data_IF_999103496305
#
_entry.id   IF_999103496305
#
_cell.length_a   1.000
_cell.length_b   1.000
_cell.length_c   1.000
_cell.angle_alpha   90.00
_cell.angle_beta   90.00
_cell.angle_gamma   90.00
#
_symmetry.space_group_name_H-M   'P 1'
#
loop_
_entity.id
_entity.type
_entity.pdbx_description
1 polymer ?
#
# COMPACT_ATOMS: atom_id res chain seq x y z
N UNK A 1 8.82 6.72 28.31
CA UNK A 1 8.68 6.78 26.78
C UNK A 1 7.53 6.04 25.93
N UNK A 2 6.41 6.60 25.63
CA UNK A 2 4.81 5.80 25.63
C UNK A 2 4.96 4.70 24.41
N UNK A 3 4.94 3.79 25.06
CA UNK A 3 4.89 2.24 24.44
C UNK A 3 3.80 2.39 23.60
N UNK A 4 3.31 1.92 22.36
CA UNK A 4 2.76 2.00 21.34
C UNK A 4 1.67 1.45 21.87
N UNK A 5 1.71 0.45 22.54
CA UNK A 5 0.26 -0.05 23.69
C UNK A 5 -0.07 0.39 24.59
N UNK A 6 0.35 1.98 25.04
CA UNK A 6 -0.71 2.68 25.74
C UNK A 6 -1.41 3.69 24.75
N UNK A 7 -0.61 4.05 23.59
CA UNK A 7 -1.52 4.86 23.26
C UNK A 7 -2.56 4.30 22.71
N UNK A 8 -2.50 2.76 21.99
CA UNK A 8 -3.65 2.51 21.59
C UNK A 8 -4.63 1.53 22.63
N UNK A 9 -4.07 1.62 23.31
CA UNK A 9 -5.26 1.33 24.75
C UNK A 9 -6.17 2.35 25.46
N UNK A 10 -5.03 3.24 25.25
CA UNK A 10 -6.17 4.88 25.55
C UNK A 10 -7.36 5.01 24.39
N UNK A 11 -6.68 5.01 23.06
CA UNK A 11 -7.97 4.89 21.72
C UNK A 11 -8.93 3.70 21.79
N UNK A 12 -8.65 2.89 22.30
CA UNK A 12 -9.42 2.00 22.43
C UNK A 12 -10.18 2.14 23.50
N UNK A 13 -10.13 2.47 24.69
CA UNK A 13 -10.94 2.70 25.70
C UNK A 13 -11.78 4.23 25.59
N UNK A 14 -11.18 5.28 24.34
CA UNK A 14 -12.19 5.94 24.73
C UNK A 14 -12.69 6.40 23.62
N UNK A 15 -12.93 5.28 22.39
CA UNK A 15 -13.01 5.27 21.16
C UNK A 15 -12.65 6.03 20.02
N UNK A 16 -11.36 6.86 20.07
CA UNK A 16 -11.13 7.83 19.30
C UNK A 16 -9.68 7.94 19.70
N UNK A 17 -8.63 8.14 18.08
CA UNK A 17 -7.94 8.49 17.62
C UNK A 17 -7.29 9.63 17.03
N UNK A 18 -6.69 10.78 17.89
CA UNK A 18 -6.04 11.73 17.56
C UNK A 18 -4.85 11.90 16.30
N UNK A 19 -4.99 12.82 15.48
CA UNK A 19 -4.25 13.01 14.68
C UNK A 19 -2.53 12.68 15.58
N UNK A 20 -2.16 13.52 16.51
CA UNK A 20 -1.30 13.61 17.36
C UNK A 20 -0.88 12.13 17.81
N UNK A 21 -1.88 11.50 18.33
CA UNK A 21 -1.80 10.10 18.97
C UNK A 21 -1.44 9.18 17.91
N UNK A 22 -1.79 9.47 16.55
CA UNK A 22 -1.53 8.65 15.30
C UNK A 22 -0.32 8.91 14.57
N UNK A 23 0.19 9.98 14.41
CA UNK A 23 1.43 10.45 14.50
C UNK A 23 2.92 9.63 15.01
N UNK A 24 2.87 9.60 16.80
CA UNK A 24 3.37 9.34 17.39
C UNK A 24 3.58 7.89 17.47
N UNK A 25 2.44 6.89 17.08
CA UNK A 25 1.77 5.15 17.05
C UNK A 25 2.92 5.40 15.67
N UNK A 26 2.34 5.84 14.73
CA UNK A 26 3.32 5.94 13.07
C UNK A 26 5.41 6.23 13.09
N UNK A 27 5.26 7.42 14.18
CA UNK A 27 6.70 7.52 14.11
C UNK A 27 7.52 6.18 15.35
N UNK A 28 6.98 5.58 16.22
CA UNK A 28 7.45 4.58 16.88
C UNK A 28 7.62 3.33 16.29
N UNK A 29 6.27 2.74 15.55
CA UNK A 29 6.42 1.96 14.95
C UNK A 29 7.53 2.10 13.24
N UNK A 30 7.89 3.18 13.14
CA UNK A 30 8.93 3.27 11.79
C UNK A 30 10.22 3.58 12.69
N UNK A 31 10.38 3.87 14.26
CA UNK A 31 11.89 3.31 15.00
C UNK A 31 11.95 1.82 15.30
N UNK A 32 11.70 1.48 15.84
CA UNK A 32 12.06 0.67 16.68
C UNK A 32 10.71 -0.27 17.53
N UNK A 33 9.93 -1.17 16.83
CA UNK A 33 8.87 -1.55 17.72
C UNK A 33 9.44 -3.51 17.75
N UNK A 34 8.51 -3.84 19.29
CA UNK A 34 8.65 -5.26 19.62
C UNK A 34 7.34 -5.77 19.35
N UNK A 35 7.01 -7.39 19.08
CA UNK A 35 5.96 -7.88 18.83
C UNK A 35 4.64 -7.68 19.50
N UNK A 36 4.54 -7.77 20.78
CA UNK A 36 3.45 -6.53 21.26
C UNK A 36 3.01 -5.20 20.93
N UNK A 37 3.75 -4.61 20.40
CA UNK A 37 3.67 -3.11 19.88
C UNK A 37 3.06 -3.45 18.63
N UNK A 38 3.48 -4.47 17.97
CA UNK A 38 2.78 -4.56 16.22
C UNK A 38 1.50 -5.30 16.47
N UNK A 39 1.61 -6.08 17.35
CA UNK A 39 -0.23 -6.70 17.83
C UNK A 39 -1.38 -5.34 17.72
N UNK A 40 -0.27 -4.97 19.30
CA UNK A 40 -1.55 -3.86 19.63
C UNK A 40 -1.61 -2.67 18.33
N UNK A 41 -0.96 -2.24 17.38
CA UNK A 41 -0.73 -1.62 16.64
C UNK A 41 -2.15 -2.22 15.41
N UNK A 42 -1.96 -3.19 15.18
CA UNK A 42 -3.13 -4.31 14.23
C UNK A 42 -4.11 -4.28 14.63
N UNK A 43 -4.51 -4.37 16.05
CA UNK A 43 -5.72 -4.24 17.01
C UNK A 43 -6.23 -3.19 16.75
N UNK A 44 -5.49 -2.06 16.61
CA UNK A 44 -6.00 -0.53 16.71
C UNK A 44 -6.52 -0.20 15.41
N UNK A 45 -5.50 -0.93 14.41
CA UNK A 45 -6.39 -0.53 13.09
C UNK A 45 -7.60 -1.49 12.41
N UNK A 46 -7.42 -2.89 12.88
CA UNK A 46 -9.08 -3.48 13.13
C UNK A 46 -9.95 -3.01 13.80
N UNK A 47 -10.18 -1.69 15.30
CA UNK A 47 -11.12 -1.11 15.78
C UNK A 47 -11.39 0.09 14.75
N UNK A 48 -10.48 0.63 14.23
CA UNK A 48 -10.56 1.87 13.42
C UNK A 48 -12.09 1.43 12.12
N UNK A 49 -11.79 0.46 11.56
CA UNK A 49 -11.76 -0.32 10.26
C UNK A 49 -13.13 -0.66 10.47
N UNK A 50 -13.71 -1.21 11.98
CA UNK A 50 -14.62 -1.87 12.76
C UNK A 50 -16.23 -0.58 12.56
N UNK A 51 -15.10 0.48 12.86
CA UNK A 51 -15.84 1.70 13.11
C UNK A 51 -15.94 1.68 15.05
N UNK A 52 -15.32 0.87 15.49
CA UNK A 52 -14.78 0.96 17.00
C UNK A 52 -14.46 2.46 17.37
N UNK A 53 -13.45 2.54 16.86
CA UNK A 53 -12.38 3.70 17.43
C UNK A 53 -12.27 4.92 16.09
N UNK A 54 -13.16 5.78 16.42
CA UNK A 54 -13.06 7.10 15.58
C UNK A 54 -11.82 8.04 15.38
N UNK A 55 -11.42 7.74 14.17
CA UNK A 55 -9.77 8.36 13.83
C UNK A 55 -10.55 9.71 13.70
N UNK A 56 -9.61 10.67 14.21
CA UNK A 56 -9.61 11.85 13.79
C UNK A 56 -9.74 12.57 11.96
N UNK A 57 -10.64 12.84 11.52
CA UNK A 57 -10.40 13.13 9.92
C UNK A 57 -8.80 14.32 9.75
N UNK A 58 -7.95 13.79 9.08
CA UNK A 58 -7.01 14.67 8.41
C UNK A 58 -7.95 15.13 6.97
N UNK A 59 -8.95 16.34 7.29
CA UNK A 59 -9.23 16.73 6.04
C UNK A 59 -8.08 17.05 4.76
N UNK A 60 -7.89 15.78 4.34
CA UNK A 60 -7.17 16.66 2.97
C UNK A 60 -8.09 16.82 2.30
N UNK A 61 -8.30 17.94 2.08
CA UNK A 61 -8.97 19.12 1.17
C UNK A 61 -8.55 18.72 -0.46
N UNK A 62 -8.58 17.48 -0.88
CA UNK A 62 -8.42 16.77 -2.21
C UNK A 62 -9.84 17.96 -2.46
N UNK A 63 -9.90 19.12 -2.85
CA UNK A 63 -11.17 19.52 -4.07
C UNK A 63 -10.93 18.86 -4.95
N UNK A 64 -12.30 18.35 -5.23
CA UNK A 64 -12.03 17.57 -6.84
C UNK A 64 -11.87 18.40 -7.55
N UNK A 65 -10.62 18.52 -8.43
CA UNK A 65 -9.94 18.72 -9.46
C UNK A 65 -10.99 18.94 -10.66
N UNK A 66 -11.32 20.31 -10.99
CA UNK A 66 -12.43 20.54 -11.72
C UNK A 66 -12.76 19.51 -12.82
N UNK A 67 -13.65 18.98 -13.70
CA UNK A 67 -13.68 18.08 -14.91
C UNK A 67 -12.83 18.84 -15.46
N UNK A 68 -12.32 18.81 -16.23
CA UNK A 68 -11.76 19.01 -17.61
C UNK A 68 -11.54 17.42 -18.28
N UNK A 69 -12.73 17.40 -19.55
CA UNK A 69 -12.98 16.45 -20.21
C UNK A 69 -11.47 16.54 -20.99
N UNK A 70 -10.75 15.20 -20.78
CA UNK A 70 -9.89 15.00 -21.23
C UNK A 70 -9.83 13.10 -21.75
N UNK A 71 -10.35 12.36 -22.17
CA UNK A 71 -10.48 11.23 -22.27
C UNK A 71 -9.36 10.94 -23.26
N UNK A 72 -9.09 11.49 -23.76
CA UNK A 72 -7.87 11.45 -25.26
C UNK A 72 -6.48 11.29 -24.08
N UNK A 73 -6.00 11.97 -23.04
CA UNK A 73 -4.63 11.27 -22.08
C UNK A 73 -4.97 10.12 -22.29
N UNK A 74 -5.63 9.26 -21.05
CA UNK A 74 -5.92 8.14 -20.67
C UNK A 74 -5.61 7.02 -21.30
N UNK A 75 -6.16 7.30 -23.21
CA UNK A 75 -6.25 5.74 -24.16
C UNK A 75 -4.56 6.12 -24.77
N UNK A 76 -3.92 7.50 -24.50
CA UNK A 76 -2.35 7.25 -25.54
C UNK A 76 -1.53 6.75 -24.50
N UNK A 77 -1.42 6.86 -23.48
CA UNK A 77 -1.06 6.64 -21.76
C UNK A 77 -0.89 4.97 -21.98
N UNK A 78 -1.90 4.60 -22.15
CA UNK A 78 -2.10 2.92 -22.25
C UNK A 78 -1.69 2.35 -23.04
N UNK A 79 -2.05 3.25 -24.48
CA UNK A 79 -1.13 2.41 -26.10
C UNK A 79 0.25 2.57 -25.93
N UNK A 80 1.15 3.61 -25.13
CA UNK A 80 2.42 3.86 -25.34
C UNK A 80 3.28 2.79 -24.22
N UNK A 81 2.36 2.32 -22.69
CA UNK A 81 2.84 1.41 -22.14
C UNK A 81 2.42 -0.04 -22.80
N UNK A 82 1.79 -0.49 -23.59
CA UNK A 82 1.23 -1.99 -24.26
C UNK A 82 1.99 -1.57 -25.49
N UNK A 83 2.65 -0.48 -26.07
CA UNK A 83 3.78 -0.87 -27.16
C UNK A 83 5.10 -0.77 -26.37
N UNK A 84 5.73 -0.47 -25.31
CA UNK A 84 7.25 -0.89 -24.55
C UNK A 84 6.94 -2.58 -23.98
N UNK A 85 5.67 -2.68 -23.46
CA UNK A 85 5.76 -4.40 -23.10
C UNK A 85 6.11 -4.85 -24.55
N UNK A 86 5.07 -4.95 -25.38
CA UNK A 86 5.32 -5.43 -26.52
C UNK A 86 6.52 -5.90 -27.28
N UNK A 87 7.39 -4.78 -27.19
CA UNK A 87 8.10 -4.39 -27.89
C UNK A 87 9.30 -5.48 -26.57
N UNK A 88 9.53 -5.25 -25.62
CA UNK A 88 10.45 -5.99 -24.38
C UNK A 88 10.39 -7.45 -24.70
N UNK A 89 8.63 -7.60 -24.49
CA UNK A 89 8.89 -9.31 -25.22
C UNK A 89 9.62 -9.83 -26.26
N UNK A 90 8.83 -9.21 -27.27
CA UNK A 90 9.82 -9.61 -28.63
C UNK A 90 11.26 -9.80 -28.85
N UNK A 91 11.95 -8.85 -27.84
CA UNK A 91 13.20 -9.15 -27.52
C UNK A 91 13.91 -9.70 -27.16
N UNK A 92 13.03 -10.16 -25.78
CA UNK A 92 12.92 -11.31 -24.84
C UNK A 92 13.01 -12.15 -25.43
N UNK A 93 12.33 -12.66 -26.61
CA UNK A 93 11.85 -13.80 -27.20
C UNK A 93 12.75 -14.37 -28.26
N UNK A 94 13.33 -12.69 -29.04
CA UNK A 94 14.42 -13.01 -29.95
C UNK A 94 15.72 -13.36 -29.47
N UNK A 95 15.82 -13.60 -28.14
CA UNK A 95 16.97 -13.61 -27.29
C UNK A 95 17.38 -14.85 -27.06
N UNK A 96 16.20 -15.59 -26.59
CA UNK A 96 15.51 -17.12 -26.26
C UNK A 96 15.54 -17.81 -28.14
N UNK A 97 16.55 -17.46 -28.84
CA UNK A 97 16.94 -18.71 -29.94
C UNK A 97 18.44 -18.70 -29.39
N UNK A 98 18.82 -19.98 -28.61
CA UNK A 98 19.66 -20.56 -27.91
C UNK A 98 19.42 -22.43 -27.07
N UNK A 99 18.23 -22.80 -28.09
CA UNK A 99 18.04 -24.71 -27.36
C UNK A 99 18.69 -25.21 -28.34
N UNK A 100 20.03 -25.47 -28.15
CA UNK A 100 20.47 -27.03 -28.54
C UNK A 100 20.43 -27.75 -27.72
N UNK A 101 19.59 -28.93 -27.69
CA UNK A 101 19.68 -30.57 -27.74
C UNK A 101 19.45 -30.37 -25.96
N UNK A 102 18.48 -31.13 -25.60
CA UNK A 102 18.37 -32.58 -25.26
C UNK A 102 16.99 -33.03 -25.85
N UNK A 103 16.37 -34.35 -25.95
CA UNK A 103 15.71 -35.38 -26.25
C UNK A 103 15.38 -35.42 -25.06
N UNK A 104 13.63 -35.56 -25.25
CA UNK A 104 12.62 -36.57 -24.32
C UNK A 104 12.64 -38.31 -24.92
N UNK A 105 13.12 -38.94 -23.56
CA UNK A 105 12.78 -40.36 -23.30
C UNK A 105 12.54 -40.38 -21.52
N UNK A 106 11.47 -40.82 -21.37
CA UNK A 106 10.30 -41.47 -22.05
C UNK A 106 10.99 -43.34 -21.55
N UNK A 107 10.58 -43.53 -20.24
CA UNK A 107 10.63 -44.78 -19.78
C UNK A 107 10.92 -44.90 -18.21
#
# INVERSE_FOLDING_TARGET
MALIKEIVEKALATGYLSIVAEDEVRSLIQSDYDSDDLDAWILLQRSVVAGDVKQESRRKKVSPSPKTKDASSGIKHAYQMAAEIAYAAAIALTMSKNTKDQPSLGA
#
